data_IF_838532731217
#
_entry.id   IF_838532731217
#
_cell.length_a   1.000
_cell.length_b   1.000
_cell.length_c   1.000
_cell.angle_alpha   90.00
_cell.angle_beta   90.00
_cell.angle_gamma   90.00
#
_symmetry.space_group_name_H-M   'P 1'
#
loop_
_entity.id
_entity.type
_entity.pdbx_description
1 polymer ?
#
# COMPACT_ATOMS: atom_id res chain seq x y z
N UNK A 1 -1.41 -12.20 -1.50
CA UNK A 1 -3.03 -13.13 -0.81
C UNK A 1 -3.73 -12.43 -1.59
N UNK A 2 -4.68 -13.58 -1.99
CA UNK A 2 -6.22 -12.58 -2.25
C UNK A 2 -7.64 -13.11 -1.44
N UNK A 3 -8.25 -12.63 -0.71
CA UNK A 3 -9.47 -12.81 0.12
C UNK A 3 -9.55 -11.84 1.17
N UNK A 4 -10.38 -12.08 2.11
CA UNK A 4 -10.90 -11.24 2.77
C UNK A 4 -11.59 -10.08 2.51
N UNK A 5 -11.74 -8.98 3.47
CA UNK A 5 -12.41 -7.17 2.96
C UNK A 5 -11.68 -6.30 2.98
N UNK A 6 -10.04 -6.68 3.41
CA UNK A 6 -8.75 -5.78 3.74
C UNK A 6 -7.97 -5.82 2.55
N UNK A 7 -7.47 -4.30 2.40
CA UNK A 7 -6.42 -4.85 1.43
C UNK A 7 -5.11 -4.41 3.23
N UNK A 8 -3.81 -5.09 2.75
CA UNK A 8 -2.80 -4.76 3.77
C UNK A 8 -1.12 -5.23 3.64
N UNK A 9 0.09 -4.81 3.68
CA UNK A 9 0.83 -5.28 4.29
C UNK A 9 0.87 -6.18 5.26
N UNK A 10 1.40 -7.25 5.67
CA UNK A 10 2.10 -7.97 6.64
C UNK A 10 3.14 -7.74 6.94
N UNK A 11 4.00 -7.31 7.85
CA UNK A 11 4.98 -7.58 8.10
C UNK A 11 5.56 -8.56 8.57
N UNK A 12 5.00 -9.47 9.73
CA UNK A 12 4.65 -10.80 10.30
C UNK A 12 5.17 -11.70 9.54
N UNK A 13 4.94 -11.99 8.42
CA UNK A 13 4.42 -12.93 7.43
C UNK A 13 5.11 -12.80 5.78
N UNK A 14 5.43 -11.28 6.01
CA UNK A 14 6.65 -11.02 4.50
C UNK A 14 5.23 -10.85 3.35
N UNK A 15 4.19 -10.61 3.72
CA UNK A 15 3.07 -10.53 2.36
C UNK A 15 2.01 -9.29 2.24
N UNK A 16 1.58 -8.90 0.95
CA UNK A 16 0.52 -8.37 0.70
C UNK A 16 -0.55 -8.90 0.66
N UNK A 17 -1.73 -8.63 1.71
CA UNK A 17 -3.45 -9.21 1.83
C UNK A 17 -4.06 -7.96 0.58
N UNK A 18 -4.66 -8.60 -0.03
CA UNK A 18 -5.91 -7.70 -1.21
C UNK A 18 -7.05 -8.66 -0.71
N UNK A 19 -7.91 -7.99 -0.94
CA UNK A 19 -9.55 -8.32 -1.06
C UNK A 19 -9.56 -8.85 -2.77
N UNK A 20 -10.07 -9.63 -3.07
CA UNK A 20 -10.30 -10.43 -4.76
C UNK A 20 -10.46 -8.86 -5.36
N UNK A 21 -10.13 -9.15 -7.05
CA UNK A 21 -10.33 -7.95 -7.76
C UNK A 21 -11.95 -7.73 -8.14
N UNK A 22 -12.52 -8.47 -7.82
CA UNK A 22 -13.94 -8.75 -8.00
C UNK A 22 -14.80 -7.51 -6.88
N UNK A 23 -13.64 -7.38 -5.86
CA UNK A 23 -14.17 -6.83 -4.55
C UNK A 23 -14.39 -5.37 -4.59
N UNK A 24 -13.76 -4.78 -5.90
CA UNK A 24 -12.79 -3.01 -5.98
C UNK A 24 -13.97 -3.23 -6.81
N UNK A 25 -14.29 -1.43 -6.84
CA UNK A 25 -15.17 -0.65 -8.00
C UNK A 25 -14.49 -0.76 -9.55
N UNK A 26 -13.35 -1.10 -9.83
CA UNK A 26 -12.60 -1.19 -10.87
C UNK A 26 -11.00 -2.11 -10.99
N UNK A 27 -10.64 -1.96 -11.70
CA UNK A 27 -9.20 -2.87 -12.21
C UNK A 27 -8.46 -1.70 -11.78
N UNK A 28 -8.55 -0.32 -12.00
CA UNK A 28 -7.99 0.77 -11.65
C UNK A 28 -7.86 1.00 -10.22
N UNK A 29 -8.86 0.91 -9.68
CA UNK A 29 -8.89 0.85 -7.97
C UNK A 29 -8.13 -0.01 -7.69
N UNK A 30 -8.20 -1.83 -7.92
CA UNK A 30 -7.77 -2.50 -7.33
C UNK A 30 -6.18 -2.37 -7.78
N UNK A 31 -5.28 -2.05 -8.78
CA UNK A 31 -4.34 -1.35 -8.75
C UNK A 31 -3.43 -0.29 -8.17
N UNK A 32 -4.17 0.52 -7.78
CA UNK A 32 -3.78 1.53 -7.12
C UNK A 32 -3.85 1.13 -5.91
N UNK A 33 -4.45 0.35 -5.26
CA UNK A 33 -4.24 -0.30 -3.58
C UNK A 33 -3.01 -1.21 -3.58
N UNK A 34 -3.16 -1.79 -4.70
CA UNK A 34 -1.68 -2.81 -5.03
C UNK A 34 -0.75 -1.93 -4.66
N UNK A 35 -0.60 -0.87 -5.70
CA UNK A 35 0.87 -0.09 -5.57
C UNK A 35 0.76 0.73 -4.09
N UNK A 36 -0.14 0.96 -3.60
CA UNK A 36 0.17 1.24 -2.04
C UNK A 36 0.58 0.10 -1.27
N UNK A 37 -0.04 -0.66 -1.21
CA UNK A 37 0.61 -2.25 -0.33
C UNK A 37 1.94 -2.44 -0.53
N UNK A 38 2.36 -2.15 -1.95
CA UNK A 38 3.86 -2.98 -2.53
C UNK A 38 4.22 -1.51 -1.93
N UNK A 39 4.27 -0.45 -1.72
CA UNK A 39 5.11 0.41 -1.38
C UNK A 39 5.61 0.30 -0.11
N UNK A 40 3.83 -0.20 0.89
CA UNK A 40 4.45 -0.68 2.07
C UNK A 40 5.57 -2.00 2.51
N UNK A 41 4.95 -2.82 1.54
CA UNK A 41 6.04 -3.99 1.75
C UNK A 41 7.62 -3.81 1.55
N UNK A 42 7.57 -2.87 0.57
CA UNK A 42 9.65 -1.95 0.10
C UNK A 42 9.99 -1.54 1.47
N UNK A 43 9.56 -1.46 2.63
CA UNK A 43 9.92 -0.94 3.92
C UNK A 43 10.90 -2.19 4.46
N UNK A 44 10.47 -3.42 4.47
CA UNK A 44 11.29 -4.23 5.70
C UNK A 44 12.96 -4.45 4.79
N UNK A 45 13.37 -4.71 6.27
CA UNK A 45 14.80 -5.31 6.11
C UNK A 45 15.62 -5.48 4.95
N UNK A 46 14.82 -6.57 4.56
CA UNK A 46 16.25 -6.77 3.10
C UNK A 46 15.45 -6.02 1.76
N UNK A 47 14.76 -4.86 2.16
CA UNK A 47 14.28 -4.38 0.88
C UNK A 47 15.17 -2.95 1.39
N UNK A 48 14.04 -1.87 1.49
CA UNK A 48 14.49 -0.43 1.69
C UNK A 48 14.34 -0.17 3.25
N UNK A 49 14.42 -1.12 4.27
CA UNK A 49 15.06 -1.03 5.71
C UNK A 49 14.20 0.31 6.22
N UNK A 50 13.51 0.87 6.13
CA UNK A 50 12.56 2.15 6.64
C UNK A 50 12.20 1.31 8.21
N UNK A 51 12.66 2.02 8.92
CA UNK A 51 11.99 2.30 10.69
C UNK A 51 10.73 2.39 10.77
N UNK A 52 10.03 1.64 10.32
CA UNK A 52 8.13 1.59 10.94
C UNK A 52 8.34 0.96 12.23
N UNK A 53 9.08 1.12 13.51
CA UNK A 53 9.07 0.51 14.85
C UNK A 53 8.19 1.36 15.79
N UNK A 54 7.45 2.56 15.67
CA UNK A 54 6.58 2.99 15.94
C UNK A 54 5.36 4.13 14.99
N UNK A 55 4.97 3.15 13.87
CA UNK A 55 4.29 3.35 12.87
C UNK A 55 2.56 3.19 13.30
N UNK A 56 2.59 1.85 14.45
CA UNK A 56 1.13 2.28 15.17
C UNK A 56 1.10 2.90 16.28
N UNK A 57 2.29 3.29 17.01
CA UNK A 57 2.48 4.15 17.86
C UNK A 57 2.52 5.48 17.68
N UNK A 58 2.56 6.55 17.00
CA UNK A 58 3.09 7.62 16.66
C UNK A 58 2.41 8.11 15.36
N UNK A 59 1.40 9.45 15.50
CA UNK A 59 0.67 9.48 14.21
C UNK A 59 1.35 10.62 13.36
N UNK A 60 2.60 10.79 13.86
CA UNK A 60 3.21 11.85 12.69
C UNK A 60 4.05 11.15 11.93
N UNK A 61 5.19 9.64 12.79
CA UNK A 61 5.76 8.78 11.85
C UNK A 61 4.42 7.50 11.19
N UNK A 62 3.23 7.46 11.50
CA UNK A 62 2.46 6.89 10.57
C UNK A 62 2.26 7.78 9.45
N UNK A 63 2.21 9.28 9.49
CA UNK A 63 1.53 10.12 8.86
C UNK A 63 2.70 10.54 7.64
N UNK A 64 3.96 10.13 8.09
CA UNK A 64 5.15 10.48 7.44
C UNK A 64 5.38 9.38 6.06
N UNK A 65 4.73 7.68 6.65
CA UNK A 65 4.92 6.71 5.89
C UNK A 65 4.04 6.71 4.94
N UNK A 66 2.60 7.55 5.33
CA UNK A 66 1.40 7.59 4.63
C UNK A 66 1.95 8.67 2.99
N UNK A 67 2.35 9.48 3.45
CA UNK A 67 2.43 10.00 2.36
C UNK A 67 3.65 9.70 1.52
N UNK A 68 4.55 9.00 1.86
CA UNK A 68 5.48 8.70 1.55
C UNK A 68 5.02 7.52 0.06
N UNK A 69 3.99 6.35 0.76
CA UNK A 69 3.63 5.45 0.67
C UNK A 69 2.81 5.60 -0.81
N UNK A 70 1.76 7.43 -0.74
CA UNK A 70 0.63 7.52 -1.36
C UNK A 70 1.01 8.42 -2.46
N UNK A 71 2.54 9.56 -2.32
CA UNK A 71 3.25 9.29 -3.73
C UNK A 71 3.42 8.85 -4.61
N UNK A 72 4.49 7.72 -3.70
CA UNK A 72 4.92 6.49 -4.39
C UNK A 72 3.88 5.65 -5.32
N UNK A 73 3.11 5.51 -5.16
CA UNK A 73 1.88 4.68 -5.61
C UNK A 73 1.14 5.81 -6.57
N UNK A 74 0.79 6.75 -6.42
CA UNK A 74 0.62 7.91 -7.52
C UNK A 74 1.12 7.76 -8.79
N UNK A 75 2.98 7.97 -8.30
CA UNK A 75 4.24 7.66 -9.31
C UNK A 75 3.89 6.40 -10.31
N UNK A 76 3.75 5.57 -9.55
CA UNK A 76 3.67 4.36 -10.32
C UNK A 76 2.09 4.03 -11.25
N UNK A 77 1.05 4.73 -10.44
CA UNK A 77 -0.55 5.02 -11.57
C UNK A 77 -0.18 5.39 -12.36
N UNK A 78 0.45 6.65 -12.40
CA UNK A 78 0.67 7.86 -13.37
C UNK A 78 1.60 7.17 -14.59
N UNK A 79 2.58 6.24 -14.29
CA UNK A 79 3.32 5.52 -15.14
C UNK A 79 2.67 4.53 -15.71
N UNK A 80 1.79 3.59 -15.11
CA UNK A 80 1.06 2.66 -15.61
C UNK A 80 -0.35 3.28 -16.45
N UNK A 81 -0.24 4.70 -16.48
CA UNK A 81 -1.63 5.08 -17.38
C UNK A 81 -2.91 4.76 -16.53
N UNK A 82 -2.67 4.57 -15.23
CA UNK A 82 -3.70 4.63 -14.24
C UNK A 82 -4.27 6.02 -13.50
N UNK A 83 -5.59 6.57 -14.01
CA UNK A 83 -5.67 7.73 -12.40
C UNK A 83 -6.43 7.11 -11.44
N UNK A 84 -6.02 7.07 -10.19
CA UNK A 84 -6.19 6.38 -9.34
C UNK A 84 -7.31 7.69 -8.74
N UNK A 85 -8.62 6.50 -8.42
CA UNK A 85 -8.98 7.41 -7.08
C UNK A 85 -9.12 7.75 -5.75
N UNK A 86 -8.72 8.57 -5.56
CA UNK A 86 -8.52 8.74 -3.87
C UNK A 86 -9.83 8.64 -2.94
N UNK A 87 -9.90 7.63 -2.73
CA UNK A 87 -10.78 7.63 -1.71
C UNK A 87 -10.87 8.52 -0.61
N UNK A 88 -11.72 9.44 -0.29
CA UNK A 88 -12.30 10.87 0.41
C UNK A 88 -11.98 10.67 2.34
#
# INVERSE_FOLDING_TARGET
RYGGDKAFYSPSSDHIQLPRPEFFKDMASFVAVRAHETLHWTAAPPRLNRDLSRYHKDRTDRAREELLVEIGSALICADLGIVPELEP
#
